data_IF_183057812697
#
_entry.id   IF_183057812697
#
_cell.length_a   1.000
_cell.length_b   1.000
_cell.length_c   1.000
_cell.angle_alpha   90.00
_cell.angle_beta   90.00
_cell.angle_gamma   90.00
#
_symmetry.space_group_name_H-M   'P 1'
#
loop_
_entity.id
_entity.type
_entity.pdbx_description
1 polymer ?
#
# COMPACT_ATOMS: atom_id res chain seq x y z
N UNK A 1 34.48 -21.99 -56.08
CA UNK A 1 34.05 -21.09 -54.82
C UNK A 1 33.85 -22.42 -53.90
N UNK A 2 34.73 -22.01 -52.70
CA UNK A 2 35.17 -23.13 -52.15
C UNK A 2 34.83 -22.82 -50.92
N UNK A 3 34.39 -24.40 -49.75
CA UNK A 3 33.37 -24.75 -48.76
C UNK A 3 33.95 -23.65 -47.58
N UNK A 4 34.85 -22.80 -47.99
CA UNK A 4 35.64 -21.80 -46.98
C UNK A 4 35.03 -20.53 -46.57
N UNK A 5 34.32 -20.25 -47.26
CA UNK A 5 33.51 -18.57 -47.31
C UNK A 5 32.43 -18.73 -46.75
N UNK A 6 31.41 -20.08 -46.95
CA UNK A 6 30.37 -20.18 -46.45
C UNK A 6 30.15 -20.67 -44.81
N UNK A 7 31.94 -20.62 -44.58
CA UNK A 7 31.82 -21.16 -43.10
C UNK A 7 31.91 -20.12 -42.04
N UNK A 8 32.45 -18.89 -42.89
CA UNK A 8 33.17 -17.38 -42.27
C UNK A 8 31.16 -16.36 -42.33
N UNK A 9 30.31 -16.87 -42.83
CA UNK A 9 29.52 -15.72 -43.05
C UNK A 9 28.33 -16.21 -41.93
N UNK A 10 28.17 -17.57 -41.85
CA UNK A 10 27.29 -18.17 -40.83
C UNK A 10 28.33 -17.83 -38.97
N UNK A 11 29.06 -17.38 -38.50
CA UNK A 11 29.88 -17.64 -37.74
C UNK A 11 29.56 -16.07 -37.03
N UNK A 12 29.64 -14.74 -38.59
CA UNK A 12 29.27 -13.59 -38.25
C UNK A 12 27.96 -13.27 -37.76
N UNK A 13 27.02 -14.01 -38.47
CA UNK A 13 25.43 -13.65 -38.47
C UNK A 13 25.30 -14.04 -36.69
N UNK A 14 25.72 -15.00 -36.45
CA UNK A 14 25.33 -15.82 -34.85
C UNK A 14 26.01 -15.03 -34.10
N UNK A 15 27.32 -14.27 -34.37
CA UNK A 15 27.72 -12.80 -33.11
C UNK A 15 27.21 -11.88 -33.25
N UNK A 16 26.51 -11.52 -34.21
CA UNK A 16 25.57 -10.39 -34.54
C UNK A 16 24.09 -10.65 -33.67
N UNK A 17 23.49 -11.15 -33.76
CA UNK A 17 22.43 -11.75 -32.94
C UNK A 17 22.32 -11.96 -30.91
N UNK A 18 23.37 -12.07 -30.70
CA UNK A 18 23.69 -12.20 -29.25
C UNK A 18 24.11 -10.87 -28.69
N UNK A 19 24.46 -9.62 -29.55
CA UNK A 19 24.60 -8.24 -28.75
C UNK A 19 22.95 -7.68 -28.59
N UNK A 20 21.91 -8.54 -29.22
CA UNK A 20 20.95 -7.50 -29.17
C UNK A 20 20.16 -7.44 -28.26
N UNK A 21 20.39 -8.70 -27.01
CA UNK A 21 20.25 -8.92 -25.73
C UNK A 21 20.94 -8.40 -24.71
N UNK A 22 21.26 -7.01 -24.71
CA UNK A 22 21.93 -6.19 -24.17
C UNK A 22 20.26 -5.79 -23.05
N UNK A 23 19.38 -6.65 -22.30
CA UNK A 23 18.20 -6.07 -21.52
C UNK A 23 18.30 -4.64 -21.44
N UNK A 24 16.85 -4.40 -21.86
CA UNK A 24 16.28 -3.04 -21.36
C UNK A 24 16.75 -3.56 -19.63
N UNK A 25 17.83 -3.39 -18.94
CA UNK A 25 17.13 -2.97 -17.42
C UNK A 25 16.29 -2.44 -17.24
N UNK A 26 15.67 -2.63 -16.55
CA UNK A 26 14.35 -1.79 -16.02
C UNK A 26 14.78 -0.23 -14.64
N UNK A 27 14.50 0.43 -15.29
CA UNK A 27 15.29 1.27 -14.11
C UNK A 27 14.74 1.00 -13.01
N UNK A 28 15.16 1.34 -11.94
CA UNK A 28 14.50 0.84 -10.89
C UNK A 28 13.40 2.19 -10.75
N UNK A 29 12.37 1.36 -9.89
CA UNK A 29 11.35 2.55 -10.21
C UNK A 29 11.57 3.42 -8.91
N UNK A 30 12.28 4.40 -9.10
CA UNK A 30 12.09 5.84 -8.44
C UNK A 30 10.83 5.56 -7.27
N UNK A 31 11.69 5.34 -6.24
CA UNK A 31 10.88 5.55 -4.96
C UNK A 31 10.55 6.74 -4.29
N UNK A 32 9.35 7.45 -4.58
CA UNK A 32 9.27 8.79 -4.38
C UNK A 32 8.78 8.94 -2.71
N UNK A 33 9.47 8.26 -1.91
CA UNK A 33 9.02 8.51 -0.28
C UNK A 33 10.44 8.54 -0.04
N UNK A 34 11.46 7.67 -0.42
CA UNK A 34 12.67 7.78 0.15
C UNK A 34 12.67 7.12 1.99
N UNK A 35 13.82 6.65 2.33
CA UNK A 35 13.64 5.97 3.44
C UNK A 35 13.63 7.05 4.67
N UNK A 36 13.64 8.06 4.68
CA UNK A 36 13.90 9.14 5.95
C UNK A 36 12.84 9.30 6.25
N UNK A 37 11.46 9.86 4.63
CA UNK A 37 10.49 10.68 4.60
C UNK A 37 9.51 9.40 4.85
N UNK A 38 9.33 7.86 4.47
CA UNK A 38 8.95 6.64 4.79
C UNK A 38 8.70 6.55 6.83
N UNK A 39 10.10 6.94 7.06
CA UNK A 39 9.94 6.73 8.81
C UNK A 39 9.26 7.75 9.28
N UNK A 40 9.75 9.20 8.59
CA UNK A 40 8.52 10.45 9.51
C UNK A 40 7.01 10.09 9.07
N UNK A 41 6.92 9.41 7.77
CA UNK A 41 5.33 9.26 8.05
C UNK A 41 4.94 8.31 9.05
N UNK A 42 5.89 7.11 9.18
CA UNK A 42 5.35 5.93 10.23
C UNK A 42 5.67 6.47 11.72
N UNK A 43 6.13 6.97 12.12
CA UNK A 43 6.34 7.96 13.01
C UNK A 43 5.01 9.01 13.37
N UNK A 44 4.68 9.72 12.26
CA UNK A 44 3.86 10.03 12.76
C UNK A 44 2.37 9.74 13.13
N UNK A 45 2.05 8.81 12.42
CA UNK A 45 0.88 7.83 12.20
C UNK A 45 1.07 6.93 13.79
N UNK A 46 1.93 6.57 14.06
CA UNK A 46 2.12 5.87 15.80
C UNK A 46 2.20 7.20 16.54
N UNK A 47 2.25 7.88 16.54
CA UNK A 47 2.52 8.92 17.49
C UNK A 47 0.82 9.85 17.43
N UNK A 48 0.30 9.79 16.44
CA UNK A 48 -1.25 10.42 16.96
C UNK A 48 -2.34 9.03 16.96
N UNK A 49 -1.91 7.99 16.59
CA UNK A 49 -2.81 6.62 16.81
C UNK A 49 -2.51 6.42 18.34
N UNK A 50 -1.54 6.57 19.21
CA UNK A 50 -1.27 5.96 20.51
C UNK A 50 -1.47 7.31 21.46
N UNK A 51 -1.66 8.56 20.87
CA UNK A 51 -1.89 9.16 21.98
C UNK A 51 -3.65 9.30 22.21
N UNK A 52 -4.38 8.96 21.83
CA UNK A 52 -5.39 8.13 21.94
C UNK A 52 -5.79 7.09 23.12
N UNK A 53 -4.57 6.35 22.97
CA UNK A 53 -4.45 5.23 24.52
C UNK A 53 -3.70 5.87 25.59
N UNK A 54 -2.82 6.71 25.41
CA UNK A 54 -2.17 7.66 26.91
C UNK A 54 -3.45 8.54 27.24
N UNK A 55 -4.27 9.30 26.37
CA UNK A 55 -5.39 9.83 26.83
C UNK A 55 -6.15 9.53 28.05
N UNK A 56 -6.31 8.44 27.71
CA UNK A 56 -7.13 7.56 29.30
C UNK A 56 -6.68 6.48 30.16
N UNK A 57 -4.88 6.02 29.83
CA UNK A 57 -3.68 5.04 30.10
C UNK A 57 -2.62 5.75 30.21
N UNK A 58 -2.63 6.93 30.95
CA UNK A 58 -1.06 7.62 30.47
C UNK A 58 0.24 6.85 30.81
N UNK A 59 0.39 5.90 31.72
CA UNK A 59 1.19 4.51 32.53
C UNK A 59 1.53 4.17 31.28
N UNK A 60 0.40 3.90 30.34
CA UNK A 60 0.45 2.66 28.83
C UNK A 60 1.72 2.54 28.13
N UNK A 61 1.97 1.00 28.47
CA UNK A 61 3.55 1.31 27.56
C UNK A 61 2.99 0.73 26.07
N UNK A 62 3.86 1.78 25.37
CA UNK A 62 3.59 1.75 23.63
C UNK A 62 4.01 0.09 23.58
N UNK A 63 3.48 -0.44 22.62
CA UNK A 63 3.84 -1.65 21.78
C UNK A 63 4.76 -1.14 20.45
N UNK A 64 5.58 -2.01 20.08
CA UNK A 64 6.17 -1.62 18.57
C UNK A 64 5.11 -2.43 17.77
N UNK A 65 5.01 -1.61 16.62
CA UNK A 65 4.64 -2.09 15.28
C UNK A 65 5.78 -1.66 13.86
N UNK A 66 6.13 -2.95 13.94
CA UNK A 66 7.23 -3.09 12.70
C UNK A 66 6.86 -3.00 11.33
N UNK A 67 6.15 -3.13 11.23
CA UNK A 67 5.29 -2.74 10.07
C UNK A 67 4.31 -2.49 9.53
N UNK A 68 4.10 -1.74 8.82
CA UNK A 68 2.63 -0.76 7.96
C UNK A 68 2.59 -0.80 6.61
N UNK A 69 1.32 -1.71 6.47
CA UNK A 69 0.78 -1.61 5.54
C UNK A 69 -0.22 -0.96 5.02
N UNK A 70 0.11 0.19 4.20
CA UNK A 70 -1.41 0.43 3.86
C UNK A 70 -2.80 0.11 3.39
N UNK A 71 -3.97 -0.03 3.71
CA UNK A 71 -5.01 -0.35 2.77
C UNK A 71 -6.04 0.72 2.48
N UNK A 72 -6.55 0.38 1.69
CA UNK A 72 -7.95 1.39 1.20
C UNK A 72 -9.02 1.02 2.61
N UNK A 73 -9.34 2.94 2.37
CA UNK A 73 -10.34 3.39 3.18
C UNK A 73 -11.97 2.23 3.57
N UNK A 74 -12.04 1.33 2.35
CA UNK A 74 -12.90 0.06 2.41
C UNK A 74 -12.64 -0.69 3.21
N UNK A 75 -11.21 -1.20 2.92
CA UNK A 75 -11.35 -2.32 3.94
C UNK A 75 -10.15 -2.27 5.26
N UNK A 76 -10.29 -0.99 5.28
CA UNK A 76 -9.43 -0.89 6.84
C UNK A 76 -10.45 -1.22 7.92
N UNK A 77 -11.36 -1.28 7.90
CA UNK A 77 -12.20 -1.57 9.06
C UNK A 77 -12.63 -3.17 9.11
N UNK A 78 -12.73 -3.74 8.02
CA UNK A 78 -12.02 -5.48 7.95
C UNK A 78 -11.02 -6.16 8.46
N UNK A 79 -9.83 -5.58 7.68
CA UNK A 79 -8.81 -5.54 8.33
C UNK A 79 -8.40 -5.53 9.84
N UNK A 80 -8.93 -4.56 10.40
CA UNK A 80 -8.35 -4.15 11.89
C UNK A 80 -9.35 -5.38 12.55
N UNK A 81 -10.28 -5.26 11.73
CA UNK A 81 -11.38 -6.12 12.74
C UNK A 81 -11.13 -7.64 12.65
N UNK A 82 -10.23 -8.26 11.90
CA UNK A 82 -9.86 -9.43 11.29
C UNK A 82 -8.48 -9.70 12.57
N UNK A 83 -7.70 -8.65 12.55
CA UNK A 83 -6.59 -8.50 13.30
C UNK A 83 -7.10 -8.29 14.91
N UNK A 84 -7.96 -8.11 15.27
CA UNK A 84 -8.47 -7.55 16.41
C UNK A 84 -9.12 -9.69 16.89
N UNK A 85 -9.92 -9.74 16.29
CA UNK A 85 -10.11 -11.49 16.61
C UNK A 85 -8.74 -12.36 16.33
N UNK A 86 -7.71 -11.76 15.53
CA UNK A 86 -6.22 -13.18 15.56
C UNK A 86 -6.38 -12.90 16.91
N UNK A 87 -6.05 -11.75 17.19
CA UNK A 87 -5.38 -11.53 19.14
C UNK A 87 -6.18 -11.97 20.04
N UNK A 88 -7.05 -13.03 19.72
CA UNK A 88 -8.29 -12.94 20.69
C UNK A 88 -9.17 -11.87 21.62
N UNK A 89 -8.87 -11.09 20.72
CA UNK A 89 -10.39 -9.63 21.26
C UNK A 89 -11.63 -9.85 20.78
N UNK A 90 -12.75 -10.35 21.60
CA UNK A 90 -13.73 -10.41 21.17
C UNK A 90 -14.56 -9.36 20.90
N UNK A 91 -14.27 -8.54 19.27
CA UNK A 91 -14.84 -7.24 18.56
C UNK A 91 -15.81 -7.76 17.70
N UNK A 92 -16.91 -6.92 17.97
CA UNK A 92 -18.18 -7.10 16.29
C UNK A 92 -18.34 -5.57 16.32
N UNK A 93 -18.21 -5.73 14.14
CA UNK A 93 -18.79 -4.95 13.21
C UNK A 93 -19.49 -3.87 13.78
N UNK A 94 -19.79 -2.82 14.31
CA UNK A 94 -20.72 -1.87 13.88
C UNK A 94 -20.92 -1.02 12.47
N UNK A 95 -21.67 -0.23 12.21
CA UNK A 95 -21.91 0.96 11.16
C UNK A 95 -20.57 1.97 11.18
N UNK A 96 -20.31 2.43 12.62
CA UNK A 96 -19.26 3.26 13.01
C UNK A 96 -18.25 2.84 13.71
N UNK A 97 -17.76 1.59 13.64
CA UNK A 97 -16.48 1.36 14.48
C UNK A 97 -16.60 -0.44 14.45
N UNK A 98 -16.50 -0.48 15.52
CA UNK A 98 -16.09 -1.87 16.41
C UNK A 98 -16.90 -1.70 18.01
N UNK A 99 -17.56 -2.76 18.17
CA UNK A 99 -18.15 -2.87 19.65
C UNK A 99 -17.27 -3.95 20.12
N UNK A 100 -16.82 -3.59 21.09
CA UNK A 100 -16.01 -4.17 22.01
C UNK A 100 -17.12 -5.38 23.20
N UNK A 101 -16.35 -6.47 23.66
CA UNK A 101 -17.26 -7.20 24.26
C UNK A 101 -16.15 -7.55 25.44
N UNK A 102 -16.16 -6.94 26.70
CA UNK A 102 -15.23 -7.12 27.46
C UNK A 102 -15.62 -8.62 27.86
N UNK A 103 -14.89 -9.85 27.36
CA UNK A 103 -14.62 -11.23 27.86
C UNK A 103 -14.27 -10.89 29.38
N UNK A 104 -14.58 -12.12 30.43
CA UNK A 104 -14.35 -12.30 31.25
C UNK A 104 -12.77 -12.26 31.42
N UNK A 105 -12.21 -11.17 32.02
CA UNK A 105 -10.60 -11.61 32.48
C UNK A 105 -9.85 -10.55 31.24
N UNK A 106 -10.23 -9.99 30.12
CA UNK A 106 -9.52 -8.68 29.56
C UNK A 106 -9.96 -7.58 29.97
N UNK A 107 -8.87 -6.80 30.00
CA UNK A 107 -9.06 -5.20 30.71
C UNK A 107 -9.16 -4.88 29.46
N UNK A 108 -9.93 -3.26 29.50
CA UNK A 108 -10.38 -2.31 28.73
C UNK A 108 -8.54 -1.64 28.03
N UNK A 109 -7.68 -1.71 28.80
CA UNK A 109 -6.22 -0.97 28.44
C UNK A 109 -6.26 -1.89 27.21
N UNK A 110 -5.84 -3.57 27.43
CA UNK A 110 -5.61 -4.56 26.44
C UNK A 110 -6.38 -4.46 25.34
N UNK A 111 -7.56 -4.40 25.59
CA UNK A 111 -7.90 -3.86 24.22
C UNK A 111 -7.92 -2.87 23.57
N UNK A 112 -7.36 -1.48 24.13
CA UNK A 112 -7.19 -0.09 23.23
C UNK A 112 -5.76 -0.40 22.60
N UNK A 113 -4.82 -1.21 23.15
CA UNK A 113 -3.08 -1.33 23.32
C UNK A 113 -3.22 -2.13 21.95
N UNK A 114 -4.03 -3.38 21.75
CA UNK A 114 -4.14 -4.05 20.90
C UNK A 114 -4.82 -3.38 19.52
N UNK A 115 -6.13 -2.94 19.76
CA UNK A 115 -6.49 -1.83 18.69
C UNK A 115 -5.63 -1.22 18.11
N UNK A 116 -5.01 0.09 18.93
CA UNK A 116 -3.42 0.68 18.49
C UNK A 116 -2.61 -0.09 17.63
N UNK A 117 -2.39 -0.96 17.91
CA UNK A 117 -1.48 -2.07 17.22
C UNK A 117 -1.87 -2.30 15.68
N UNK A 118 -3.16 -2.99 16.14
CA UNK A 118 -3.99 -3.39 14.49
C UNK A 118 -4.34 -2.43 13.46
N UNK A 119 -4.58 -0.95 14.20
CA UNK A 119 -5.22 0.46 13.21
C UNK A 119 -3.61 0.62 12.94
N UNK A 120 -2.94 0.69 13.76
CA UNK A 120 -1.02 1.37 13.35
C UNK A 120 -0.28 0.42 11.93
N UNK A 121 -1.28 -0.69 12.08
CA UNK A 121 -0.04 -1.69 11.19
C UNK A 121 -0.91 -1.77 9.92
N UNK A 122 -2.34 -1.29 10.13
CA UNK A 122 -2.97 -1.23 9.04
C UNK A 122 -3.34 0.30 8.66
N UNK A 123 -2.83 1.33 8.57
CA UNK A 123 -3.42 2.47 8.73
C UNK A 123 -4.20 2.64 6.93
N UNK A 124 -5.47 3.57 7.05
CA UNK A 124 -5.80 3.97 5.70
C UNK A 124 -5.15 4.30 5.04
N UNK A 125 -5.90 4.50 3.62
CA UNK A 125 -5.04 5.20 2.27
C UNK A 125 -4.84 6.70 2.69
N UNK A 126 -6.37 7.30 3.20
CA UNK A 126 -6.45 8.75 3.31
C UNK A 126 -5.31 9.22 4.28
N UNK A 127 -5.50 8.11 5.58
CA UNK A 127 -4.57 8.79 6.70
C UNK A 127 -2.82 9.12 6.23
N UNK A 128 -2.48 7.77 4.67
CA UNK A 128 -0.92 8.10 4.75
C UNK A 128 -1.17 8.78 3.87
N UNK A 129 -1.94 9.22 2.67
CA UNK A 129 -2.03 9.99 2.15
C UNK A 129 -1.58 11.55 2.54
N UNK A 130 -2.75 11.85 3.90
CA UNK A 130 -2.29 12.82 4.51
C UNK A 130 -1.02 13.67 4.63
N UNK A 131 0.03 12.50 4.68
CA UNK A 131 1.29 13.13 4.87
C UNK A 131 2.32 13.07 3.76
N UNK A 132 1.87 12.66 2.72
CA UNK A 132 2.67 13.13 1.47
C UNK A 132 2.62 13.89 0.85
N UNK A 133 3.68 14.01 0.34
CA UNK A 133 4.31 15.52 0.04
C UNK A 133 3.72 15.88 -1.54
N UNK A 134 3.56 16.86 -2.35
CA UNK A 134 3.06 16.82 -3.76
C UNK A 134 3.71 16.19 -4.55
N UNK A 135 4.71 16.00 -4.88
CA UNK A 135 5.59 14.71 -5.54
C UNK A 135 5.04 13.65 -5.31
N UNK A 136 5.20 13.02 -3.99
CA UNK A 136 4.46 11.91 -3.68
C UNK A 136 3.15 11.67 -4.05
N UNK A 137 2.15 12.30 -4.06
CA UNK A 137 1.20 12.51 -4.27
C UNK A 137 1.04 12.56 -6.10
N UNK A 138 1.14 13.45 -6.92
CA UNK A 138 1.57 13.21 -7.92
C UNK A 138 1.79 11.77 -8.45
N UNK A 139 2.84 10.90 -7.45
CA UNK A 139 3.37 9.58 -8.11
C UNK A 139 2.66 8.98 -7.96
N UNK A 140 1.47 8.61 -6.68
CA UNK A 140 0.31 8.09 -6.78
C UNK A 140 -0.52 7.96 -7.33
N UNK A 141 -1.07 9.41 -8.04
CA UNK A 141 -2.28 9.60 -8.74
C UNK A 141 -1.43 9.03 -10.23
N UNK A 142 -0.16 9.35 -10.78
CA UNK A 142 0.32 8.53 -12.11
C UNK A 142 0.08 6.61 -11.68
N UNK A 143 0.45 6.59 -10.69
CA UNK A 143 0.52 4.92 -10.33
C UNK A 143 -1.21 4.70 -10.62
N UNK A 144 -1.74 5.56 -10.09
CA UNK A 144 -3.55 4.93 -10.40
C UNK A 144 -3.93 5.14 -11.69
N UNK A 145 -3.33 6.04 -12.28
CA UNK A 145 -3.87 6.46 -13.83
C UNK A 145 -3.17 5.66 -15.15
N UNK A 146 -1.70 5.81 -14.54
CA UNK A 146 -0.75 4.90 -15.93
C UNK A 146 -1.09 3.11 -15.24
N UNK A 147 -0.68 2.56 -14.29
CA UNK A 147 -0.93 1.13 -13.98
C UNK A 147 -2.02 0.44 -13.29
N UNK A 148 -2.86 1.36 -12.51
CA UNK A 148 -4.04 0.39 -11.92
C UNK A 148 -5.52 0.71 -12.87
N UNK A 149 -5.72 2.02 -13.16
CA UNK A 149 -6.60 1.88 -14.43
C UNK A 149 -7.02 1.49 -15.91
N UNK A 150 -5.70 0.92 -16.49
CA UNK A 150 -5.49 0.28 -17.70
C UNK A 150 -5.67 -0.93 -17.07
N UNK A 151 -5.24 -1.76 -16.23
CA UNK A 151 -5.18 -2.90 -16.02
C UNK A 151 -6.65 -3.54 -15.67
N UNK A 152 -7.75 -2.47 -14.92
CA UNK A 152 -8.73 -2.78 -14.40
C UNK A 152 -9.54 -2.69 -15.49
N UNK A 153 -9.67 -1.77 -16.52
CA UNK A 153 -10.27 -2.18 -18.35
C UNK A 153 -10.24 -3.12 -18.61
N UNK A 154 -8.47 -3.97 -18.96
CA UNK A 154 -8.28 -4.42 -19.54
C UNK A 154 -9.14 -6.16 -18.46
N UNK A 155 -9.16 -6.02 -16.96
CA UNK A 155 -9.61 -7.15 -16.67
C UNK A 155 -11.08 -7.16 -16.50
N UNK A 156 -12.02 -6.22 -17.40
CA UNK A 156 -13.26 -6.12 -17.76
C UNK A 156 -14.22 -5.00 -16.64
N UNK A 157 -13.53 -4.43 -16.11
CA UNK A 157 -13.86 -3.70 -14.79
C UNK A 157 -14.12 -2.32 -15.68
N UNK A 158 -15.53 -1.22 -15.29
CA UNK A 158 -15.59 -0.07 -15.21
C UNK A 158 -14.28 0.08 -14.55
N UNK A 159 -13.74 1.74 -15.13
CA UNK A 159 -12.79 2.51 -14.75
C UNK A 159 -13.23 4.41 -14.62
N UNK A 160 -13.91 5.31 -14.07
CA UNK A 160 -13.97 6.32 -14.89
C UNK A 160 -12.23 6.74 -15.24
N UNK A 161 -12.47 8.03 -15.95
CA UNK A 161 -11.16 8.85 -15.95
C UNK A 161 -10.85 9.83 -14.72
N UNK A 162 -9.61 10.44 -14.98
CA UNK A 162 -9.98 11.25 -13.81
C UNK A 162 -9.94 12.40 -14.27
N UNK A 163 -11.08 13.39 -13.12
CA UNK A 163 -11.12 14.58 -13.56
C UNK A 163 -10.07 15.26 -14.31
N UNK A 164 -10.66 16.28 -15.01
CA UNK A 164 -9.33 18.02 -15.98
C UNK A 164 -9.10 17.90 -14.47
N UNK A 165 -7.51 18.36 -14.97
CA UNK A 165 -6.85 19.51 -14.07
C UNK A 165 -5.72 17.81 -13.42
N UNK A 166 -6.29 16.47 -13.59
CA UNK A 166 -5.28 15.53 -13.56
C UNK A 166 -4.57 15.61 -12.21
N UNK A 167 -2.83 15.49 -12.40
CA UNK A 167 -1.71 15.76 -11.01
C UNK A 167 -2.68 16.88 -9.88
N UNK A 168 -2.72 17.77 -10.49
CA UNK A 168 -3.10 19.19 -9.63
C UNK A 168 -4.07 18.98 -8.96
N UNK A 169 -5.53 18.36 -9.57
CA UNK A 169 -6.38 17.96 -8.92
C UNK A 169 -6.11 17.69 -7.54
N UNK A 170 -5.64 16.39 -7.84
CA UNK A 170 -5.16 15.36 -6.77
C UNK A 170 -4.27 16.43 -5.35
N UNK A 171 -3.52 17.14 -6.00
CA UNK A 171 -2.62 18.06 -4.91
C UNK A 171 -3.75 18.66 -3.75
N UNK A 172 -4.58 19.39 -4.57
CA UNK A 172 -5.37 20.28 -3.55
C UNK A 172 -6.94 19.81 -2.83
N UNK A 173 -7.20 18.32 -3.40
CA UNK A 173 -8.12 18.01 -2.62
C UNK A 173 -8.05 16.67 -2.08
N UNK A 174 -7.38 16.39 -1.18
CA UNK A 174 -6.73 15.53 -0.40
C UNK A 174 -7.69 14.28 0.41
N UNK A 175 -9.48 14.87 -0.01
CA UNK A 175 -10.44 13.99 0.65
C UNK A 175 -11.52 13.68 -0.67
N UNK A 176 -11.11 14.12 -1.54
CA UNK A 176 -12.21 13.74 -3.06
C UNK A 176 -11.74 13.42 -4.27
N UNK A 177 -9.79 12.71 -3.56
CA UNK A 177 -9.22 11.64 -4.76
C UNK A 177 -9.57 11.10 -5.64
N UNK A 178 -9.92 11.45 -6.76
CA UNK A 178 -10.48 10.21 -7.81
C UNK A 178 -9.22 8.61 -7.41
N UNK A 179 -10.65 7.99 -7.39
CA UNK A 179 -10.12 6.80 -7.40
C UNK A 179 -10.55 5.90 -8.61
N UNK A 180 -9.53 5.03 -9.37
CA UNK A 180 -10.48 4.28 -10.07
C UNK A 180 -11.16 3.02 -10.02
N UNK A 181 -11.31 2.69 -8.30
CA UNK A 181 -11.89 1.46 -8.30
C UNK A 181 -13.80 1.91 -7.61
N UNK A 182 -14.19 3.84 -8.17
CA UNK A 182 -14.93 4.29 -7.73
C UNK A 182 -15.89 3.46 -7.95
N UNK A 183 -16.30 3.09 -9.17
CA UNK A 183 -17.51 2.79 -10.12
C UNK A 183 -17.97 1.06 -9.48
N UNK A 184 -16.80 0.22 -9.04
CA UNK A 184 -16.90 -1.27 -8.94
C UNK A 184 -17.37 -1.28 -7.70
N UNK A 185 -16.77 0.21 -6.42
CA UNK A 185 -16.92 0.09 -5.34
C UNK A 185 -18.51 0.66 -5.03
N UNK A 186 -19.16 1.01 -5.84
CA UNK A 186 -20.58 1.63 -5.82
C UNK A 186 -21.70 0.54 -6.45
N UNK A 187 -21.15 -0.09 -7.40
CA UNK A 187 -21.67 -1.50 -7.64
C UNK A 187 -21.99 -2.50 -6.87
N UNK A 188 -20.47 -2.85 -6.19
CA UNK A 188 -20.72 -4.18 -5.11
C UNK A 188 -19.14 -4.39 -3.98
N UNK A 189 -19.98 -2.70 -3.03
CA UNK A 189 -18.62 -2.19 -1.72
C UNK A 189 -18.36 -3.65 -0.86
N UNK A 190 -19.05 -4.87 -1.06
CA UNK A 190 -18.47 -6.01 -0.44
C UNK A 190 -18.33 -7.18 -0.64
N UNK A 191 -17.67 -7.02 -2.48
CA UNK A 191 -18.07 -8.36 -3.16
C UNK A 191 -16.88 -8.87 -3.12
N UNK A 192 -17.02 -10.21 -3.36
CA UNK A 192 -15.63 -10.88 -4.14
C UNK A 192 -15.09 -11.08 -5.17
N UNK A 193 -16.05 -10.19 -5.86
CA UNK A 193 -15.58 -8.73 -7.24
C UNK A 193 -14.66 -8.03 -7.00
N UNK A 194 -14.57 -7.33 -5.98
CA UNK A 194 -13.64 -6.11 -5.50
C UNK A 194 -12.26 -6.40 -5.13
N UNK A 195 -12.47 -7.79 -4.43
CA UNK A 195 -11.31 -8.75 -4.21
C UNK A 195 -10.78 -8.59 -4.93
N UNK A 196 -10.91 -9.54 -6.20
CA UNK A 196 -10.81 -10.07 -7.27
C UNK A 196 -9.75 -9.25 -7.64
N UNK A 197 -10.19 -8.05 -8.05
CA UNK A 197 -9.99 -7.06 -8.86
C UNK A 197 -8.66 -5.96 -7.92
N UNK A 198 -8.62 -5.77 -6.71
CA UNK A 198 -7.62 -5.34 -5.85
C UNK A 198 -6.29 -6.61 -5.81
N UNK A 199 -6.78 -7.86 -5.83
CA UNK A 199 -5.97 -8.57 -6.02
C UNK A 199 -5.14 -8.83 -7.69
N UNK A 200 -5.86 -8.37 -8.64
CA UNK A 200 -5.48 -8.61 -9.99
C UNK A 200 -4.40 -6.88 -10.03
N UNK A 201 -5.00 -5.88 -9.79
CA UNK A 201 -4.79 -4.27 -10.55
C UNK A 201 -4.31 -3.88 -8.76
N UNK A 202 -3.16 -4.12 -8.33
CA UNK A 202 -3.37 -3.61 -6.85
C UNK A 202 -3.82 -1.74 -6.81
N UNK A 203 -4.71 -1.72 -5.91
CA UNK A 203 -5.02 0.43 -5.98
C UNK A 203 -3.88 0.79 -5.09
N UNK A 204 -2.77 0.55 -4.44
CA UNK A 204 -2.12 1.29 -4.00
C UNK A 204 -0.39 0.81 -4.28
N UNK A 205 0.54 1.38 -4.78
CA UNK A 205 2.42 0.98 -5.09
C UNK A 205 2.64 -0.01 -4.03
N UNK A 206 3.54 -0.61 -4.58
CA UNK A 206 4.37 -1.13 -3.50
C UNK A 206 5.21 -0.12 -2.20
N UNK A 207 5.64 0.82 -3.17
CA UNK A 207 6.30 2.05 -2.57
C UNK A 207 5.83 2.33 -1.20
N UNK A 208 4.56 2.83 -0.96
CA UNK A 208 3.82 3.22 0.24
C UNK A 208 3.89 1.84 1.56
N UNK A 209 4.41 1.31 1.45
CA UNK A 209 4.92 0.31 2.38
C UNK A 209 5.81 0.89 3.44
N UNK A 210 4.98 1.31 4.40
CA UNK A 210 5.86 1.94 5.33
C UNK A 210 6.73 0.60 6.85
N UNK A 211 7.69 0.23 6.06
CA UNK A 211 8.42 -1.19 7.23
C UNK A 211 9.33 -0.21 7.73
N UNK A 212 9.78 -0.53 9.00
CA UNK A 212 11.01 -0.21 9.43
C UNK A 212 12.30 -0.52 8.68
N UNK A 213 13.39 0.25 8.06
CA UNK A 213 14.15 -0.87 7.47
C UNK A 213 15.09 -1.79 8.28
N UNK A 214 15.07 -3.39 8.19
CA UNK A 214 16.15 -4.05 8.73
C UNK A 214 17.23 -3.36 8.58
N UNK A 215 17.33 -3.20 10.28
CA UNK A 215 18.80 -3.11 10.38
C UNK A 215 19.48 -4.13 10.03
N UNK A 216 20.37 -3.64 8.86
CA UNK A 216 21.31 -4.75 8.07
C UNK A 216 22.48 -4.67 9.52
N UNK A 217 22.32 -5.80 9.73
CA UNK A 217 23.30 -6.42 10.91
C UNK A 217 24.40 -6.48 10.05
N UNK A 218 25.15 -5.39 10.57
CA UNK A 218 26.59 -5.48 9.73
C UNK A 218 27.10 -6.57 10.72
N UNK A 219 27.25 -7.46 9.59
CA UNK A 219 28.16 -9.14 10.06
C UNK A 219 29.93 -8.55 9.48
N UNK A 220 30.24 -7.60 10.28
CA UNK A 220 31.80 -7.99 10.55
C UNK A 220 32.02 -8.60 11.84
N UNK A 221 32.28 -9.98 11.42
CA UNK A 221 33.52 -10.98 11.96
C UNK A 221 33.90 -11.80 11.18
#
# INVERSE_FOLDING_TARGET
MTSSDRRLVVVVTVAACMLLFVGCAEAPALDPLGPQRREQIRQSILDINWADVVKDYPDALRPEVPTMRPVTDHDQRAVVFTCLRANGIPASPTDNGFRYQSSLGQSQLEFEVQRYVCEASSPSESEVVSYLSGSSRAALFDYQWKIVRPCLLSAGAKSPAPPDGGPAYYLFTALAAWNPYVDILAAQPRSSAVAYFEQRCPPLPPWLTLSTPAMSGDSTR
#
